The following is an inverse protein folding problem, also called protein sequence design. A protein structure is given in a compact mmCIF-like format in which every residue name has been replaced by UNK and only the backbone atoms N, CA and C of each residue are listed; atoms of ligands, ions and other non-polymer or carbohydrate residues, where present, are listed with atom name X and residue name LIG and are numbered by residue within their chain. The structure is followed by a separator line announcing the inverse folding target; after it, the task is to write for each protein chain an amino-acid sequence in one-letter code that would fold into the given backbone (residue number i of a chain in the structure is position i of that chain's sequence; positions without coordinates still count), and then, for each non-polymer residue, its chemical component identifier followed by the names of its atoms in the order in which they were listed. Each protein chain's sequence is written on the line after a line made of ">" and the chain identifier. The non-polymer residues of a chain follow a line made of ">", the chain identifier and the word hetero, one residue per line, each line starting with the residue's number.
data_IF_060553357821
#
_entry.id   IF_060553357821
#
_cell.length_a   1.000
_cell.length_b   1.000
_cell.length_c   1.000
_cell.angle_alpha   90.00
_cell.angle_beta   90.00
_cell.angle_gamma   90.00
#
_symmetry.space_group_name_H-M   'P 1'
#
loop_
_entity.id
_entity.type
_entity.pdbx_description
1 polymer ?
#
# COMPACT_ATOMS: atom_id res chain seq x y z
N UNK A 1 -1.83 4.96 26.81
CA UNK A 1 -0.72 3.77 26.54
C UNK A 1 0.55 4.30 27.59
N UNK A 2 1.55 3.39 27.38
CA UNK A 2 2.63 3.87 27.75
C UNK A 2 3.79 3.21 26.89
N UNK A 3 4.51 3.80 26.86
CA UNK A 3 5.91 3.00 26.18
C UNK A 3 7.45 3.46 27.11
N UNK A 4 8.04 2.54 27.20
CA UNK A 4 9.32 2.57 28.34
C UNK A 4 9.99 3.31 27.13
N UNK A 5 10.62 3.28 26.00
CA UNK A 5 11.51 4.31 25.61
C UNK A 5 11.03 4.19 24.15
N UNK A 6 11.12 5.45 22.84
CA UNK A 6 11.62 5.53 21.60
C UNK A 6 9.60 6.26 21.97
N UNK A 7 9.47 6.50 20.62
CA UNK A 7 8.36 7.41 20.64
C UNK A 7 7.85 9.13 20.28
N UNK A 8 7.39 9.03 19.72
CA UNK A 8 6.79 10.49 19.08
C UNK A 8 5.96 11.13 19.27
N UNK A 9 6.00 12.63 18.62
CA UNK A 9 4.34 12.96 18.96
C UNK A 9 4.42 14.34 17.95
N UNK A 10 3.26 14.52 16.90
CA UNK A 10 3.09 14.97 15.60
C UNK A 10 1.58 16.17 16.06
N UNK A 11 1.91 17.49 16.13
CA UNK A 11 0.24 17.83 15.57
C UNK A 11 0.29 17.56 13.91
N UNK A 12 -1.27 17.27 13.68
CA UNK A 12 -1.76 17.19 12.43
C UNK A 12 -1.99 18.76 11.80
N UNK A 13 -1.77 18.58 10.81
CA UNK A 13 -2.02 19.91 9.69
C UNK A 13 -3.44 19.78 9.51
N UNK A 14 -4.81 20.87 9.59
CA UNK A 14 -5.65 20.83 9.01
C UNK A 14 -6.39 20.61 10.25
N UNK A 15 -6.53 19.83 10.82
CA UNK A 15 -7.24 19.14 11.74
C UNK A 15 -6.84 19.81 13.33
N UNK A 16 -5.37 20.08 13.76
CA UNK A 16 -4.41 20.03 14.93
C UNK A 16 -5.32 18.92 16.08
N UNK A 17 -4.86 17.78 15.26
CA UNK A 17 -5.16 16.56 16.29
C UNK A 17 -3.80 16.49 16.33
N UNK A 18 -3.73 15.34 17.94
CA UNK A 18 -2.58 15.03 18.56
C UNK A 18 -2.37 13.79 17.96
N UNK A 19 -1.83 13.48 16.97
CA UNK A 19 -0.82 11.88 16.61
C UNK A 19 0.33 11.57 17.35
N UNK A 20 0.34 10.19 18.14
CA UNK A 20 1.25 9.78 18.97
C UNK A 20 1.70 8.62 18.33
N UNK A 21 2.96 8.23 18.09
CA UNK A 21 3.81 7.33 18.14
C UNK A 21 4.03 6.62 20.16
N UNK A 22 3.78 5.32 19.89
CA UNK A 22 4.31 5.01 21.17
C UNK A 22 5.01 3.62 20.99
N UNK A 23 6.41 4.02 20.55
CA UNK A 23 7.61 3.64 19.51
C UNK A 23 8.30 1.80 20.43
N UNK A 24 8.33 1.81 21.29
CA UNK A 24 8.56 0.60 22.11
C UNK A 24 7.15 -0.67 22.07
N UNK A 25 5.81 -0.33 22.12
CA UNK A 25 4.28 -0.68 22.13
C UNK A 25 4.26 -0.86 21.15
N UNK A 26 4.53 -0.64 19.96
CA UNK A 26 4.42 -0.57 18.47
C UNK A 26 2.97 -0.23 18.13
N UNK A 27 2.45 1.07 18.89
CA UNK A 27 1.03 1.47 18.69
C UNK A 27 1.24 3.10 18.38
N UNK A 28 0.34 3.33 17.49
CA UNK A 28 0.35 4.45 17.49
C UNK A 28 -1.45 5.22 17.65
N UNK A 29 -1.66 6.28 18.31
CA UNK A 29 -3.04 7.03 18.54
C UNK A 29 -2.98 8.49 17.88
N UNK A 30 -4.46 8.51 17.35
CA UNK A 30 -4.83 10.14 17.08
C UNK A 30 -5.43 10.61 18.11
N UNK A 31 -5.33 11.58 18.92
CA UNK A 31 -6.31 12.18 19.80
C UNK A 31 -7.17 13.55 18.95
N UNK A 32 -8.30 14.12 19.08
CA UNK A 32 -8.81 15.04 18.84
C UNK A 32 -8.47 16.04 19.70
N UNK A 33 -8.79 17.26 19.38
CA UNK A 33 -8.41 18.29 20.64
C UNK A 33 -9.05 18.36 21.69
N UNK A 34 -10.13 17.65 21.63
CA UNK A 34 -10.68 17.80 22.71
C UNK A 34 -10.48 16.30 23.64
N UNK A 35 -9.83 15.48 23.53
CA UNK A 35 -9.05 14.60 23.99
C UNK A 35 -9.82 13.24 23.60
N UNK A 36 -10.55 12.93 22.49
CA UNK A 36 -10.86 11.85 22.19
C UNK A 36 -10.35 11.10 21.27
N UNK A 37 -10.53 9.68 21.45
CA UNK A 37 -8.68 8.75 20.24
C UNK A 37 -9.90 9.02 18.98
N UNK A 38 -9.51 8.99 18.38
CA UNK A 38 -10.01 9.26 16.72
C UNK A 38 -9.64 7.74 16.04
N UNK A 39 -8.28 7.23 16.67
CA UNK A 39 -7.50 6.38 15.82
C UNK A 39 -6.74 5.94 16.70
N UNK A 40 -6.49 4.24 16.95
CA UNK A 40 -5.68 3.26 17.62
C UNK A 40 -5.22 2.44 16.59
N UNK A 41 -4.18 2.15 16.21
CA UNK A 41 -3.50 1.23 15.32
C UNK A 41 -2.22 0.78 16.08
N UNK A 42 -2.20 -1.21 15.81
CA UNK A 42 -1.00 -1.50 16.46
C UNK A 42 -0.40 -2.65 15.39
N UNK A 43 1.02 -2.36 15.13
CA UNK A 43 1.99 -3.24 14.24
C UNK A 43 1.72 -4.55 15.23
N UNK A 44 1.22 -5.51 15.86
CA UNK A 44 1.56 -6.35 16.95
C UNK A 44 -0.18 -6.76 18.16
N UNK A 45 -0.48 -7.63 18.03
CA UNK A 45 -1.59 -8.14 19.35
C UNK A 45 -0.65 -7.46 20.64
N UNK A 46 -1.54 -6.84 21.43
CA UNK A 46 -1.49 -6.43 22.71
C UNK A 46 -1.02 -7.13 23.96
N UNK A 47 -0.44 -8.31 23.72
CA UNK A 47 -0.17 -9.65 24.63
C UNK A 47 1.53 -9.60 24.45
N UNK A 48 2.25 -8.86 23.36
CA UNK A 48 3.22 -8.67 23.05
C UNK A 48 3.82 -7.38 23.41
N UNK A 49 3.42 -6.51 23.91
CA UNK A 49 4.01 -5.20 23.84
C UNK A 49 5.09 -5.30 24.84
N UNK A 50 4.77 -6.33 26.34
CA UNK A 50 6.19 -6.21 27.31
C UNK A 50 7.53 -6.64 26.86
N UNK A 51 7.33 -7.60 26.17
CA UNK A 51 8.35 -8.32 25.47
C UNK A 51 8.95 -7.55 23.90
N UNK A 52 8.38 -6.75 23.29
CA UNK A 52 8.93 -5.72 22.46
C UNK A 52 9.94 -6.07 21.39
N UNK A 53 9.72 -7.46 20.81
CA UNK A 53 10.02 -7.99 19.44
C UNK A 53 9.78 -6.69 18.49
N UNK A 54 8.89 -5.89 18.54
CA UNK A 54 8.51 -5.34 17.11
C UNK A 54 8.36 -3.84 17.80
N UNK A 55 9.22 -2.45 17.23
CA UNK A 55 9.15 -1.83 17.98
C UNK A 55 9.29 -0.51 16.82
N UNK A 56 8.82 0.65 16.72
CA UNK A 56 8.91 1.88 16.03
C UNK A 56 9.73 3.31 16.49
N UNK A 57 10.89 3.95 16.05
CA UNK A 57 11.85 4.82 16.92
C UNK A 57 10.71 5.89 16.65
N UNK A 58 10.04 5.98 15.14
CA UNK A 58 9.48 7.35 14.91
C UNK A 58 8.13 6.95 13.98
N UNK A 59 7.14 7.52 13.99
CA UNK A 59 6.06 7.42 13.24
C UNK A 59 5.23 8.76 12.99
N UNK A 60 5.07 9.21 11.47
CA UNK A 60 4.60 10.21 11.53
C UNK A 60 3.31 10.03 10.61
N UNK A 61 2.27 10.74 10.08
CA UNK A 61 1.18 11.09 9.38
C UNK A 61 1.25 12.04 8.47
N UNK A 62 1.18 11.87 7.03
CA UNK A 62 1.13 12.84 6.38
C UNK A 62 0.38 12.65 4.98
N UNK A 63 -0.45 13.53 4.39
CA UNK A 63 -1.37 13.28 3.01
C UNK A 63 0.47 13.06 2.40
N UNK A 64 0.61 12.27 1.57
CA UNK A 64 1.11 11.74 0.00
C UNK A 64 0.44 11.29 -0.99
N UNK A 65 0.79 11.78 -2.37
CA UNK A 65 0.55 11.26 -3.24
C UNK A 65 1.76 10.64 -3.77
N UNK A 66 1.52 9.61 -4.34
CA UNK A 66 2.80 8.18 -4.93
C UNK A 66 2.80 8.42 -6.42
N UNK A 67 3.96 8.62 -7.03
CA UNK A 67 3.75 9.11 -8.49
C UNK A 67 5.05 7.83 -8.90
N UNK A 68 4.71 6.96 -9.15
CA UNK A 68 5.98 5.91 -9.40
C UNK A 68 6.31 6.09 -11.18
N UNK A 69 6.97 6.14 -10.94
CA UNK A 69 7.82 6.02 -12.71
C UNK A 69 8.87 5.14 -13.33
N UNK A 70 8.38 4.04 -12.58
CA UNK A 70 8.28 2.31 -13.32
C UNK A 70 7.18 1.81 -13.54
N UNK A 71 7.06 1.45 -14.79
CA UNK A 71 5.73 0.51 -15.03
C UNK A 71 5.75 -0.91 -13.96
N UNK A 72 4.64 -1.32 -13.74
CA UNK A 72 4.54 -2.31 -13.58
C UNK A 72 5.69 -3.89 -13.48
N UNK A 73 5.86 -4.44 -12.51
CA UNK A 73 6.59 -5.72 -12.79
C UNK A 73 5.87 -7.15 -12.36
N UNK A 74 6.05 -8.01 -13.67
CA UNK A 74 5.83 -9.21 -14.04
C UNK A 74 6.84 -10.64 -13.90
N UNK A 75 5.82 -11.53 -14.07
CA UNK A 75 6.35 -12.99 -14.38
C UNK A 75 5.40 -14.11 -14.36
N UNK A 76 5.64 -14.32 -15.35
CA UNK A 76 5.03 -15.50 -15.83
C UNK A 76 5.47 -17.13 -15.58
N UNK A 77 4.88 -17.99 -14.70
CA UNK A 77 5.08 -19.26 -13.89
C UNK A 77 3.80 -20.15 -13.84
N UNK A 78 4.40 -21.13 -14.04
CA UNK A 78 3.09 -21.84 -13.63
C UNK A 78 1.74 -22.00 -14.31
N UNK A 79 2.13 -21.17 -15.60
CA UNK A 79 0.41 -21.11 -16.41
C UNK A 79 0.20 -19.88 -16.04
N UNK A 80 0.28 -19.32 -15.35
CA UNK A 80 -0.25 -18.04 -14.18
C UNK A 80 0.68 -16.85 -14.87
N UNK A 81 0.16 -15.57 -14.69
CA UNK A 81 0.78 -14.04 -14.87
C UNK A 81 1.02 -13.17 -13.07
N UNK A 82 1.65 -13.21 -12.85
CA UNK A 82 2.27 -12.59 -11.23
C UNK A 82 2.63 -11.04 -11.70
N UNK A 83 1.56 -10.28 -11.54
CA UNK A 83 2.12 -8.77 -11.28
C UNK A 83 2.50 -7.90 -10.07
N UNK A 84 3.42 -7.31 -9.91
CA UNK A 84 3.53 -6.27 -8.19
C UNK A 84 3.74 -5.03 -9.34
N UNK A 85 2.81 -3.72 -8.26
CA UNK A 85 3.45 -2.54 -8.60
C UNK A 85 3.11 -1.86 -7.59
N UNK A 86 3.90 -0.90 -6.92
CA UNK A 86 3.93 -0.09 -5.75
C UNK A 86 3.13 1.14 -6.18
N UNK A 87 2.20 1.16 -6.41
CA UNK A 87 1.00 1.84 -7.03
C UNK A 87 1.24 3.25 -7.17
N UNK A 88 0.73 3.84 -7.69
CA UNK A 88 0.36 5.51 -7.50
C UNK A 88 -0.92 5.27 -6.32
N UNK A 89 -0.52 6.16 -5.44
CA UNK A 89 -1.88 6.37 -4.69
C UNK A 89 -3.19 7.03 -4.90
N UNK A 90 -3.24 7.43 -6.29
CA UNK A 90 -4.52 7.78 -6.62
C UNK A 90 -5.24 6.89 -7.72
N UNK A 91 -4.00 6.05 -7.94
CA UNK A 91 -5.20 4.37 -8.67
C UNK A 91 -5.99 3.14 -7.60
N UNK A 92 -7.05 3.67 -8.27
CA UNK A 92 -7.70 3.06 -6.96
C UNK A 92 -7.95 1.16 -7.67
N UNK A 93 -7.82 1.28 -8.80
CA UNK A 93 -7.62 -0.56 -9.33
C UNK A 93 -7.11 -0.11 -10.65
N UNK A 94 -6.46 -1.82 -11.13
CA UNK A 94 -6.08 -2.05 -12.30
C UNK A 94 -6.33 -3.17 -12.84
N UNK A 95 -6.15 -3.59 -13.80
CA UNK A 95 -6.50 -4.36 -14.91
C UNK A 95 -5.69 -5.07 -16.28
N UNK A 96 -5.19 -6.03 -15.81
CA UNK A 96 -4.63 -7.09 -16.73
C UNK A 96 -5.22 -6.55 -18.03
N UNK A 97 -4.74 -6.31 -19.15
CA UNK A 97 -5.27 -6.70 -20.33
C UNK A 97 -3.82 -7.35 -21.83
N UNK A 98 -4.73 -8.36 -22.22
CA UNK A 98 -3.94 -8.78 -23.21
C UNK A 98 -4.43 -8.22 -25.04
N UNK A 99 -3.42 -8.27 -25.75
CA UNK A 99 -3.22 -7.74 -26.96
C UNK A 99 -2.80 -9.10 -27.80
N UNK A 100 -3.57 -9.48 -28.97
CA UNK A 100 -3.18 -10.79 -30.45
C UNK A 100 -2.90 -9.72 -30.66
N UNK A 101 -1.62 -9.82 -31.50
CA UNK A 101 -1.97 -9.74 -33.12
C UNK A 101 -2.18 -10.29 -34.28
N UNK A 102 -3.44 -10.05 -34.65
CA UNK A 102 -3.71 -10.96 -35.84
C UNK A 102 -2.92 -10.40 -36.57
N UNK A 103 -2.09 -11.84 -37.40
CA UNK A 103 -1.03 -11.35 -38.85
C UNK A 103 -1.37 -10.68 -39.50
N UNK A 104 -1.14 -9.57 -39.90
CA UNK A 104 -1.94 -8.62 -41.20
C UNK A 104 -0.75 -8.98 -42.12
N UNK A 105 -1.06 -9.54 -43.39
CA UNK A 105 -0.29 -9.86 -44.50
C UNK A 105 0.14 -8.12 -44.92
N UNK A 106 1.45 -8.74 -45.10
CA UNK A 106 2.30 -7.54 -45.92
C UNK A 106 1.21 -6.95 -46.83
N UNK A 107 0.38 -6.09 -46.97
CA UNK A 107 0.56 -4.89 -47.55
C UNK A 107 -1.01 -3.81 -46.91
N UNK A 108 -0.65 -2.36 -46.29
CA UNK A 108 -1.50 -1.45 -46.38
C UNK A 108 -1.40 -1.06 -44.75
N UNK A 109 -0.44 -0.04 -44.94
CA UNK A 109 -0.64 0.96 -43.21
C UNK A 109 -2.21 1.40 -42.73
N UNK A 110 -2.56 0.27 -42.20
CA UNK A 110 -3.90 0.34 -41.45
C UNK A 110 -3.46 0.32 -40.25
N UNK A 111 -4.27 1.61 -39.54
CA UNK A 111 -4.16 1.46 -37.98
C UNK A 111 -4.79 0.06 -37.20
N UNK A 112 -3.63 -0.79 -36.89
CA UNK A 112 -4.42 -2.02 -36.38
C UNK A 112 -4.90 -1.60 -35.10
N UNK A 113 -6.17 -2.10 -35.59
CA UNK A 113 -7.50 -2.17 -34.57
C UNK A 113 -6.71 -2.95 -33.28
N UNK A 114 -6.40 -2.80 -32.45
CA UNK A 114 -5.59 -3.85 -31.43
C UNK A 114 -6.52 -4.15 -30.44
N UNK A 115 -7.52 -5.35 -30.36
CA UNK A 115 -8.37 -5.42 -29.08
C UNK A 115 -7.53 -6.30 -28.22
N UNK A 116 -8.17 -5.98 -26.95
CA UNK A 116 -7.88 -5.84 -26.18
C UNK A 116 -8.62 -6.99 -24.82
N UNK A 117 -8.19 -8.27 -24.85
CA UNK A 117 -9.01 -9.00 -23.84
C UNK A 117 -8.64 -8.65 -22.52
N UNK A 118 -9.49 -9.12 -21.73
CA UNK A 118 -9.24 -8.73 -19.70
C UNK A 118 -9.53 -10.25 -19.52
N UNK A 119 -8.06 -9.92 -18.82
CA UNK A 119 -7.55 -11.37 -18.04
C UNK A 119 -8.16 -11.65 -17.23
N UNK A 120 -8.80 -12.80 -16.75
CA UNK A 120 -8.97 -12.86 -14.96
C UNK A 120 -8.10 -12.99 -14.60
N UNK A 121 -8.39 -11.99 -13.43
CA UNK A 121 -6.92 -11.71 -12.37
C UNK A 121 -8.20 -12.25 -10.92
N UNK A 122 -6.83 -12.23 -9.86
CA UNK A 122 -7.45 -12.18 -8.52
C UNK A 122 -6.31 -11.72 -7.80
N UNK A 123 -7.09 -10.64 -6.84
CA UNK A 123 -6.29 -9.68 -5.89
C UNK A 123 -6.02 -10.41 -4.86
N UNK A 124 -4.70 -10.53 -4.64
CA UNK A 124 -4.16 -10.39 -2.78
C UNK A 124 -3.98 -9.60 -2.53
N UNK A 125 -4.15 -9.18 -0.98
CA UNK A 125 -4.36 -7.86 -0.01
C UNK A 125 -3.02 -8.41 0.37
N UNK A 126 -2.24 -9.49 0.37
CA UNK A 126 -1.09 -9.91 1.44
C UNK A 126 -0.13 -10.55 0.31
N UNK A 127 0.96 -10.03 0.16
CA UNK A 127 2.15 -10.81 -0.30
C UNK A 127 2.45 -11.93 0.77
N UNK A 128 1.99 -13.19 0.01
CA UNK A 128 2.04 -14.71 0.97
C UNK A 128 3.45 -14.56 1.15
N UNK A 129 3.93 -14.89 2.53
CA UNK A 129 5.27 -15.23 2.82
C UNK A 129 4.81 -17.25 2.72
N UNK A 130 5.62 -17.46 2.08
CA UNK A 130 6.05 -18.90 1.71
C UNK A 130 6.37 -19.34 2.81
#
# INVERSE_FOLDING_TARGET
>A
MRSLSQGDVQILDGTGNVFIGWGRSAVMTEFSIDGEVEYDARFRAAVFFAFGPVTFYRISRHSWVGKPTTRPDFVVEDGGIYVSWNGATEVVAWQLEAAYENGGGEDEEDEADVEFDRVSQTFRDRFGLK
#
